data_IF_094604752179
#
_entry.id   IF_094604752179
#
_cell.length_a   1.000
_cell.length_b   1.000
_cell.length_c   1.000
_cell.angle_alpha   90.00
_cell.angle_beta   90.00
_cell.angle_gamma   90.00
#
_symmetry.space_group_name_H-M   'P 1'
#
loop_
_entity.id
_entity.type
_entity.pdbx_description
1 polymer ?
#
# COMPACT_ATOMS: atom_id res chain seq x y z
N UNK A 1 21.87 -38.69 9.32
CA UNK A 1 21.02 -38.25 8.55
C UNK A 1 21.36 -37.49 7.48
N UNK A 2 20.64 -38.05 6.38
CA UNK A 2 20.89 -37.64 5.22
C UNK A 2 20.73 -36.50 5.14
N UNK A 3 22.09 -35.60 3.99
CA UNK A 3 22.02 -34.97 3.52
C UNK A 3 22.04 -34.45 2.07
N UNK A 4 20.53 -34.73 2.08
CA UNK A 4 20.25 -35.30 0.37
C UNK A 4 18.96 -34.24 0.48
N UNK A 5 18.31 -33.39 1.31
CA UNK A 5 16.92 -32.47 1.25
C UNK A 5 17.21 -30.72 0.58
N UNK A 6 18.24 -30.84 0.06
CA UNK A 6 17.66 -29.64 -0.26
C UNK A 6 18.54 -29.54 -1.63
N UNK A 7 17.89 -30.52 -2.72
CA UNK A 7 17.93 -30.13 -3.92
C UNK A 7 17.75 -28.64 -4.58
N UNK A 8 18.48 -28.11 -4.99
CA UNK A 8 18.19 -26.21 -4.76
C UNK A 8 17.19 -26.64 -5.99
N UNK A 9 16.67 -25.78 -5.12
CA UNK A 9 14.89 -25.74 -5.53
C UNK A 9 14.82 -24.60 -6.68
N UNK A 10 16.07 -23.67 -6.81
CA UNK A 10 15.92 -22.86 -8.03
C UNK A 10 16.42 -23.25 -9.32
N UNK A 11 17.20 -24.67 -9.14
CA UNK A 11 17.16 -25.43 -10.74
C UNK A 11 16.99 -25.15 -11.47
N UNK A 12 16.07 -24.63 -11.74
CA UNK A 12 14.94 -24.06 -13.10
C UNK A 12 15.19 -22.85 -13.51
N UNK A 13 16.97 -22.65 -14.41
CA UNK A 13 17.01 -21.74 -15.02
C UNK A 13 16.59 -21.39 -16.28
N UNK A 14 15.56 -20.66 -16.15
CA UNK A 14 14.64 -19.62 -17.01
C UNK A 14 15.86 -18.81 -18.04
N UNK A 15 15.77 -19.08 -19.38
CA UNK A 15 16.48 -18.39 -20.36
C UNK A 15 15.29 -17.35 -20.49
N UNK A 16 16.33 -16.06 -20.99
CA UNK A 16 15.44 -14.85 -21.07
C UNK A 16 16.23 -14.09 -22.56
N UNK A 17 15.44 -13.94 -23.33
CA UNK A 17 15.71 -13.01 -24.63
C UNK A 17 14.68 -12.33 -25.20
N UNK A 18 14.69 -10.84 -24.91
CA UNK A 18 13.91 -9.77 -25.10
C UNK A 18 14.51 -8.43 -24.70
N UNK A 19 13.13 -7.54 -24.92
CA UNK A 19 13.73 -6.01 -25.28
C UNK A 19 13.81 -5.90 -23.65
N UNK A 20 13.95 -4.90 -22.95
CA UNK A 20 13.61 -4.04 -21.36
C UNK A 20 14.44 -2.35 -21.53
N UNK A 21 13.53 -1.76 -20.58
CA UNK A 21 13.60 -0.17 -20.60
C UNK A 21 14.07 0.29 -19.56
N UNK A 22 15.49 1.07 -19.36
CA UNK A 22 15.98 1.67 -18.60
C UNK A 22 15.84 3.30 -18.77
N UNK A 23 15.13 3.98 -17.37
CA UNK A 23 14.76 5.51 -17.77
C UNK A 23 16.38 5.82 -16.54
N UNK A 24 16.78 6.74 -17.41
CA UNK A 24 17.82 7.66 -16.32
C UNK A 24 17.88 9.15 -17.17
N UNK A 25 19.08 9.72 -17.00
CA UNK A 25 19.08 11.54 -17.10
C UNK A 25 19.89 11.61 -18.52
N UNK A 26 19.43 12.55 -19.61
CA UNK A 26 20.50 12.29 -20.28
C UNK A 26 22.01 12.35 -20.91
N UNK A 27 22.01 12.81 -20.08
CA UNK A 27 23.91 12.68 -19.13
C UNK A 27 24.22 11.29 -19.56
N UNK A 28 23.49 10.68 -18.42
CA UNK A 28 23.54 8.99 -17.65
C UNK A 28 23.43 8.53 -19.51
N UNK A 29 22.50 8.36 -19.56
CA UNK A 29 22.28 7.71 -21.55
C UNK A 29 23.42 7.48 -21.80
N UNK A 30 23.75 9.37 -22.62
CA UNK A 30 24.61 9.12 -23.69
C UNK A 30 25.72 8.39 -22.98
N UNK A 31 26.50 8.55 -21.62
CA UNK A 31 27.49 7.49 -21.00
C UNK A 31 27.28 5.91 -21.25
N UNK A 32 25.84 5.72 -21.00
CA UNK A 32 25.48 4.76 -21.22
C UNK A 32 26.09 3.72 -22.87
N UNK A 33 25.38 4.64 -23.60
CA UNK A 33 25.52 4.54 -24.92
C UNK A 33 27.13 4.40 -25.31
N UNK A 34 27.25 4.63 -24.78
CA UNK A 34 29.53 5.20 -25.12
C UNK A 34 29.80 4.46 -24.51
N UNK A 35 30.13 3.96 -23.34
CA UNK A 35 30.86 3.45 -22.58
C UNK A 35 30.19 1.77 -21.70
N UNK A 36 29.01 1.50 -22.43
CA UNK A 36 27.88 0.52 -21.55
C UNK A 36 27.62 0.72 -19.91
N UNK A 37 26.57 -0.17 -19.60
CA UNK A 37 26.17 0.25 -18.44
C UNK A 37 27.56 -0.41 -17.32
N UNK A 38 27.49 0.72 -16.07
CA UNK A 38 28.19 0.15 -15.18
C UNK A 38 27.83 -0.20 -13.78
N UNK A 39 27.81 -1.28 -13.15
CA UNK A 39 27.14 -1.48 -11.42
C UNK A 39 27.37 -0.42 -10.96
N UNK A 40 26.12 -0.04 -10.56
CA UNK A 40 26.31 1.16 -9.02
C UNK A 40 27.24 0.25 -7.86
N UNK A 41 27.68 1.53 -7.43
CA UNK A 41 28.47 1.22 -6.03
C UNK A 41 27.75 1.09 -4.55
N UNK A 42 26.24 1.75 -4.75
CA UNK A 42 25.84 1.68 -3.60
C UNK A 42 24.18 0.58 -3.94
N UNK A 43 23.90 0.01 -2.79
CA UNK A 43 23.09 -1.40 -2.36
C UNK A 43 21.37 -0.55 -2.36
N UNK A 44 21.09 0.53 -2.73
CA UNK A 44 20.06 1.24 -2.53
C UNK A 44 18.46 0.34 -3.32
N UNK A 45 18.46 -0.14 -3.62
CA UNK A 45 17.29 -0.55 -4.42
C UNK A 45 16.98 -2.26 -4.07
N UNK A 46 15.57 -3.20 -4.35
CA UNK A 46 14.80 -4.09 -3.69
C UNK A 46 16.06 -5.36 -4.39
N UNK A 47 16.35 -5.39 -5.68
CA UNK A 47 17.25 -6.66 -5.87
C UNK A 47 18.62 -6.63 -5.88
N UNK A 48 19.03 -5.19 -4.87
CA UNK A 48 20.72 -5.26 -4.40
C UNK A 48 21.32 -4.70 -5.45
N UNK A 49 22.24 -4.40 -5.27
CA UNK A 49 23.78 -4.56 -6.20
C UNK A 49 23.03 -5.11 -7.49
N UNK A 50 23.51 -3.80 -8.80
CA UNK A 50 23.00 -5.08 -10.60
C UNK A 50 22.36 -3.20 -11.20
N UNK A 51 21.59 -3.63 -12.62
CA UNK A 51 21.30 -2.44 -13.50
C UNK A 51 19.60 -2.80 -13.47
N UNK A 52 18.91 -2.06 -13.66
CA UNK A 52 17.69 -1.97 -13.26
C UNK A 52 17.14 -2.01 -14.59
N UNK A 53 15.57 -2.15 -15.11
CA UNK A 53 15.05 -2.63 -16.31
C UNK A 53 13.67 -2.77 -16.34
N UNK A 54 13.02 -2.23 -16.70
CA UNK A 54 11.62 -2.86 -16.95
C UNK A 54 10.92 -2.91 -18.16
N UNK A 55 9.87 -4.13 -18.41
CA UNK A 55 9.22 -4.59 -19.71
C UNK A 55 8.05 -3.39 -20.26
N UNK A 56 8.27 -2.73 -19.69
CA UNK A 56 7.18 -1.21 -20.77
C UNK A 56 8.12 0.15 -20.58
N UNK A 57 8.09 1.02 -20.98
CA UNK A 57 9.00 2.02 -21.00
C UNK A 57 8.33 3.20 -20.04
N UNK A 58 6.58 3.16 -20.45
CA UNK A 58 5.82 3.53 -18.86
C UNK A 58 6.70 3.61 -17.45
N UNK A 59 6.55 2.24 -17.29
CA UNK A 59 7.60 2.29 -15.58
C UNK A 59 9.15 3.17 -16.15
N UNK A 60 9.60 2.70 -16.78
CA UNK A 60 11.07 3.07 -16.77
C UNK A 60 10.75 5.08 -16.88
N UNK A 61 9.69 5.54 -17.97
CA UNK A 61 9.77 7.18 -17.27
C UNK A 61 9.47 7.25 -16.05
N UNK A 62 8.56 6.48 -15.15
CA UNK A 62 8.13 7.10 -13.88
C UNK A 62 8.93 7.08 -13.08
N UNK A 63 10.30 6.09 -13.63
CA UNK A 63 11.26 6.21 -12.72
C UNK A 63 12.09 7.50 -12.50
N UNK A 64 12.00 7.86 -13.63
CA UNK A 64 12.81 8.83 -13.88
C UNK A 64 12.37 10.26 -13.67
N UNK A 65 10.46 10.40 -13.41
CA UNK A 65 9.82 11.61 -13.17
C UNK A 65 9.44 11.27 -11.73
N UNK A 66 9.54 10.34 -10.81
CA UNK A 66 9.07 9.77 -9.69
C UNK A 66 8.49 11.33 -8.40
N UNK A 67 9.98 11.52 -8.71
CA UNK A 67 10.53 12.60 -7.89
C UNK A 67 10.22 14.05 -8.05
N UNK A 68 10.04 14.34 -9.44
CA UNK A 68 9.83 15.91 -9.96
C UNK A 68 8.00 15.47 -9.99
N UNK A 69 7.40 14.38 -10.08
CA UNK A 69 5.84 14.62 -9.82
C UNK A 69 5.60 14.62 -8.53
N UNK A 70 6.03 13.79 -7.59
CA UNK A 70 6.26 14.28 -6.19
C UNK A 70 6.11 15.23 -5.55
N UNK A 71 6.94 16.40 -5.76
CA UNK A 71 6.72 17.87 -5.92
C UNK A 71 5.94 18.53 -6.14
N UNK A 72 4.88 17.94 -7.34
CA UNK A 72 3.99 19.07 -8.07
C UNK A 72 2.51 18.11 -7.12
N UNK A 73 2.39 17.54 -6.30
CA UNK A 73 1.34 17.25 -5.84
C UNK A 73 0.40 18.25 -5.32
N UNK A 74 0.62 19.34 -5.14
CA UNK A 74 -0.63 20.41 -5.37
C UNK A 74 -1.48 20.61 -6.98
N UNK A 75 -0.32 20.64 -8.03
CA UNK A 75 -0.92 20.83 -9.34
C UNK A 75 -1.34 19.25 -9.68
N UNK A 76 -1.30 18.65 -9.25
CA UNK A 76 -2.04 16.88 -9.52
C UNK A 76 -3.33 16.81 -9.00
N UNK A 77 -3.23 17.74 -7.61
CA UNK A 77 -4.57 17.40 -6.88
C UNK A 77 -5.86 18.34 -7.58
N UNK A 78 -5.13 19.33 -8.01
CA UNK A 78 -6.00 20.22 -8.86
C UNK A 78 -6.77 20.04 -9.93
N UNK A 79 -5.98 19.08 -10.65
CA UNK A 79 -6.14 18.33 -11.80
C UNK A 79 -7.62 17.39 -11.51
N UNK A 80 -7.89 17.27 -10.50
CA UNK A 80 -8.55 16.35 -9.77
C UNK A 80 -10.22 16.72 -10.16
N UNK A 81 -10.30 17.80 -9.76
CA UNK A 81 -11.56 18.30 -9.69
C UNK A 81 -12.78 17.75 -10.79
N UNK A 82 -13.20 16.96 -10.33
CA UNK A 82 -14.43 16.51 -11.20
C UNK A 82 -15.30 17.12 -11.98
N UNK A 83 -14.65 17.69 -13.01
CA UNK A 83 -16.32 18.73 -13.83
C UNK A 83 -15.60 18.27 -15.57
N UNK A 84 -14.83 17.77 -15.84
CA UNK A 84 -14.49 17.57 -16.97
C UNK A 84 -13.98 18.66 -18.18
N UNK A 85 -14.13 20.19 -17.47
CA UNK A 85 -13.86 21.47 -18.07
C UNK A 85 -12.57 21.60 -17.79
N UNK A 86 -11.63 21.01 -17.29
CA UNK A 86 -10.09 20.88 -17.28
C UNK A 86 -9.06 20.90 -18.31
N UNK A 87 -9.65 20.27 -19.86
CA UNK A 87 -8.63 19.74 -20.48
C UNK A 87 -7.70 20.83 -21.37
N UNK A 88 -7.88 22.03 -21.04
CA UNK A 88 -6.42 22.84 -21.37
C UNK A 88 -5.76 23.30 -20.02
N UNK A 89 -6.03 22.66 -18.77
CA UNK A 89 -5.51 22.30 -17.66
C UNK A 89 -4.04 21.41 -17.53
N UNK A 90 -5.35 20.24 -18.12
CA UNK A 90 -4.41 19.06 -18.65
C UNK A 90 -3.68 19.09 -19.47
N UNK A 91 -4.05 19.76 -20.39
CA UNK A 91 -3.00 20.05 -21.73
C UNK A 91 -1.68 20.94 -21.09
N UNK A 92 -2.07 21.90 -20.66
CA UNK A 92 -0.51 22.99 -20.02
C UNK A 92 0.46 22.35 -19.38
N UNK A 93 -0.10 21.07 -18.30
CA UNK A 93 0.60 20.50 -17.30
C UNK A 93 1.38 19.18 -18.25
N UNK A 94 0.47 18.73 -18.96
CA UNK A 94 1.01 18.02 -20.00
C UNK A 94 2.18 18.27 -20.82
N UNK A 95 2.34 19.83 -21.18
CA UNK A 95 3.50 20.05 -21.88
C UNK A 95 4.37 20.45 -20.98
N UNK A 96 4.45 20.54 -19.78
CA UNK A 96 5.34 21.10 -18.18
C UNK A 96 6.17 19.99 -18.07
N UNK A 97 5.49 18.91 -18.31
CA UNK A 97 5.85 17.47 -17.52
C UNK A 97 6.29 17.30 -18.74
N UNK A 98 6.26 17.12 -19.64
CA UNK A 98 6.62 16.80 -21.33
C UNK A 98 8.26 17.71 -21.48
N UNK A 99 8.14 19.16 -21.58
CA UNK A 99 9.39 19.72 -21.42
C UNK A 99 10.32 19.20 -20.54
N UNK A 100 9.89 19.17 -18.98
CA UNK A 100 10.65 18.76 -17.96
C UNK A 100 11.56 17.36 -18.26
N UNK A 101 10.77 16.40 -19.04
CA UNK A 101 11.32 15.30 -18.91
C UNK A 101 11.93 15.15 -20.52
N UNK A 102 11.85 16.04 -21.34
CA UNK A 102 12.57 16.33 -22.79
C UNK A 102 13.61 16.88 -22.17
N UNK A 103 13.95 17.58 -21.45
CA UNK A 103 15.43 18.57 -21.18
C UNK A 103 16.14 17.54 -20.50
N UNK A 104 15.75 16.45 -19.89
CA UNK A 104 16.59 16.24 -18.41
C UNK A 104 16.61 14.12 -18.69
N UNK A 105 15.69 13.81 -19.05
CA UNK A 105 15.65 12.49 -19.13
C UNK A 105 15.95 11.73 -20.48
N UNK A 106 16.36 10.88 -20.40
CA UNK A 106 15.97 9.82 -21.51
C UNK A 106 15.93 8.32 -21.18
N UNK A 107 14.97 7.40 -21.90
CA UNK A 107 14.66 6.38 -21.98
C UNK A 107 15.66 5.32 -22.79
N UNK A 108 16.82 4.14 -22.36
CA UNK A 108 17.15 3.41 -23.50
C UNK A 108 16.74 2.27 -23.45
N UNK A 109 16.63 1.69 -24.52
CA UNK A 109 16.00 0.03 -24.69
C UNK A 109 17.25 -0.64 -24.86
N UNK A 110 16.99 -1.98 -23.96
CA UNK A 110 18.27 -3.03 -24.42
C UNK A 110 17.55 -4.49 -24.64
N UNK A 111 17.88 -4.53 -25.77
CA UNK A 111 18.09 -6.15 -25.97
C UNK A 111 19.10 -7.19 -25.33
N UNK A 112 18.32 -8.04 -24.86
CA UNK A 112 18.77 -9.63 -24.27
C UNK A 112 18.49 -10.53 -24.76
N UNK A 113 19.56 -11.78 -24.73
CA UNK A 113 19.76 -12.49 -25.18
C UNK A 113 20.11 -13.93 -24.45
N UNK A 114 19.40 -14.79 -24.52
CA UNK A 114 20.11 -16.29 -23.81
C UNK A 114 20.13 -16.02 -22.10
N UNK A 115 19.85 -14.71 -21.29
CA UNK A 115 20.06 -14.37 -20.44
C UNK A 115 19.42 -15.66 -19.12
N UNK A 116 20.98 -15.78 -18.32
CA UNK A 116 20.13 -16.78 -16.86
C UNK A 116 19.36 -15.83 -16.29
N UNK A 117 18.02 -16.16 -15.64
CA UNK A 117 17.27 -15.34 -14.78
C UNK A 117 16.43 -16.44 -14.03
N UNK A 118 16.97 -15.40 -12.74
CA UNK A 118 16.40 -16.14 -11.68
C UNK A 118 14.66 -15.36 -11.57
N UNK A 119 13.63 -16.21 -11.90
CA UNK A 119 12.54 -15.78 -11.58
C UNK A 119 12.09 -15.53 -10.29
N UNK A 120 12.06 -14.64 -9.29
CA UNK A 120 11.50 -14.85 -7.63
C UNK A 120 9.95 -14.88 -7.90
N UNK A 121 9.20 -14.81 -8.55
CA UNK A 121 8.23 -15.10 -8.41
C UNK A 121 7.71 -16.20 -8.64
N UNK A 122 8.16 -17.41 -9.24
CA UNK A 122 8.45 -18.48 -9.52
C UNK A 122 8.52 -19.24 -8.02
N UNK A 123 9.84 -18.37 -7.15
CA UNK A 123 10.14 -19.04 -6.04
C UNK A 123 9.24 -18.61 -4.78
N UNK A 124 8.60 -17.38 -4.81
CA UNK A 124 7.32 -17.00 -3.73
C UNK A 124 6.51 -17.84 -3.53
N UNK A 125 6.11 -18.47 -4.46
CA UNK A 125 5.05 -19.39 -4.60
C UNK A 125 5.17 -20.65 -3.85
N UNK A 126 6.62 -20.87 -3.23
CA UNK A 126 7.04 -22.03 -2.80
C UNK A 126 7.52 -21.56 -1.25
N UNK A 127 7.50 -22.40 -0.11
CA UNK A 127 7.77 -22.51 1.10
C UNK A 127 9.22 -21.64 1.41
N UNK A 128 9.87 -21.99 0.78
CA UNK A 128 11.60 -21.35 0.68
C UNK A 128 11.75 -20.28 0.85
N UNK A 129 10.70 -19.57 0.48
CA UNK A 129 10.90 -18.30 0.43
C UNK A 129 10.11 -17.69 2.11
N UNK A 130 9.62 -17.96 2.66
CA UNK A 130 9.28 -17.61 3.88
C UNK A 130 10.31 -18.10 4.68
N UNK A 131 10.59 -19.26 5.06
CA UNK A 131 11.31 -19.79 5.55
C UNK A 131 12.81 -18.90 5.50
N UNK A 132 13.14 -18.31 4.23
CA UNK A 132 14.40 -17.57 4.38
C UNK A 132 13.90 -15.99 4.92
N UNK A 133 12.69 -15.74 4.41
CA UNK A 133 11.95 -14.09 4.94
C UNK A 133 12.39 -14.50 6.75
N UNK A 134 11.96 -15.58 7.53
CA UNK A 134 11.82 -16.12 8.91
C UNK A 134 13.08 -15.88 9.44
N UNK A 135 14.11 -16.58 8.71
CA UNK A 135 15.45 -16.71 8.82
C UNK A 135 16.49 -15.57 8.83
N UNK A 136 16.07 -14.26 7.59
CA UNK A 136 16.50 -13.17 7.64
C UNK A 136 15.78 -12.16 8.41
N UNK A 137 14.88 -12.16 8.69
CA UNK A 137 14.05 -11.08 10.08
C UNK A 137 14.79 -11.81 11.66
N UNK A 138 14.67 -13.22 11.74
CA UNK A 138 15.29 -13.84 13.23
C UNK A 138 16.96 -13.54 12.88
N UNK A 139 17.70 -13.29 12.18
CA UNK A 139 18.85 -13.62 12.22
C UNK A 139 19.52 -11.99 11.94
N UNK A 140 19.27 -10.86 11.34
CA UNK A 140 19.38 -9.75 11.22
C UNK A 140 19.57 -9.10 12.99
N UNK A 141 18.82 -9.67 14.03
CA UNK A 141 19.63 -9.63 15.52
C UNK A 141 20.69 -9.97 15.53
N UNK A 142 21.51 -10.91 15.14
CA UNK A 142 22.77 -11.37 15.56
C UNK A 142 24.05 -11.11 14.84
N UNK A 143 23.70 -10.59 13.40
CA UNK A 143 25.10 -9.98 13.45
C UNK A 143 25.31 -8.87 12.17
N UNK A 144 27.14 -8.27 12.70
CA UNK A 144 26.93 -6.69 11.92
C UNK A 144 27.32 -6.85 10.44
N UNK A 145 27.46 -7.79 9.74
CA UNK A 145 27.95 -7.98 8.65
C UNK A 145 26.77 -8.10 7.49
N UNK A 146 25.52 -8.48 8.13
CA UNK A 146 24.17 -8.26 7.56
C UNK A 146 23.33 -7.19 7.78
N UNK A 147 24.06 -6.61 8.58
CA UNK A 147 22.64 -5.25 8.91
C UNK A 147 23.24 -3.96 7.37
N UNK A 148 21.87 -4.28 7.33
CA UNK A 148 21.60 -2.73 6.12
C UNK A 148 21.12 -3.78 4.81
N UNK A 149 21.59 -5.05 4.42
CA UNK A 149 21.05 -5.66 3.33
C UNK A 149 19.96 -5.97 2.74
N UNK A 150 19.44 -5.84 1.89
CA UNK A 150 17.87 -6.08 1.53
C UNK A 150 17.93 -7.82 1.63
N UNK A 151 16.68 -8.30 1.74
CA UNK A 151 16.16 -9.62 1.97
C UNK A 151 16.57 -10.45 0.83
N UNK A 152 16.80 -9.56 -0.19
CA UNK A 152 17.21 -10.27 -1.44
C UNK A 152 18.93 -10.48 -2.06
N UNK A 153 19.43 -9.56 -1.38
CA UNK A 153 21.17 -9.36 -0.78
C UNK A 153 21.23 -10.50 -0.31
N UNK A 154 20.59 -10.76 1.32
CA UNK A 154 21.29 -11.56 1.70
C UNK A 154 20.36 -13.14 1.21
N UNK A 155 19.69 -13.39 0.45
CA UNK A 155 19.52 -14.46 -0.25
C UNK A 155 20.59 -14.75 -1.16
N UNK A 156 21.14 -13.87 -1.82
CA UNK A 156 22.42 -14.29 -2.82
C UNK A 156 23.93 -13.98 -2.10
N UNK A 157 23.90 -13.24 -0.96
CA UNK A 157 25.23 -13.62 -0.24
C UNK A 157 25.19 -14.92 0.43
N UNK A 158 24.00 -15.86 0.55
CA UNK A 158 23.93 -16.98 1.68
C UNK A 158 24.06 -18.07 0.70
N UNK A 159 23.76 -18.26 -0.90
CA UNK A 159 23.14 -18.90 -1.53
C UNK A 159 24.08 -19.22 -2.63
N UNK A 160 25.10 -18.71 -2.83
CA UNK A 160 25.73 -19.20 -4.01
C UNK A 160 25.25 -18.43 -5.17
N UNK A 161 24.05 -17.71 -5.33
CA UNK A 161 23.49 -17.85 -6.62
C UNK A 161 23.90 -16.81 -7.39
N UNK A 162 25.26 -15.85 -7.02
CA UNK A 162 25.43 -14.74 -7.74
C UNK A 162 26.38 -15.75 -9.28
N UNK A 163 27.42 -16.26 -9.53
CA UNK A 163 27.51 -16.65 -10.53
C UNK A 163 26.90 -18.20 -11.09
N UNK A 164 25.13 -18.09 -10.63
CA UNK A 164 24.36 -18.97 -11.62
C UNK A 164 23.89 -18.07 -12.20
N UNK A 165 23.20 -17.16 -12.00
CA UNK A 165 22.36 -16.08 -12.98
C UNK A 165 23.01 -14.92 -13.51
N UNK A 166 22.55 -14.60 -14.50
CA UNK A 166 22.52 -13.14 -14.79
C UNK A 166 21.60 -12.26 -14.42
N UNK A 167 20.72 -12.47 -14.34
CA UNK A 167 19.61 -11.34 -14.18
C UNK A 167 18.65 -12.31 -12.69
N UNK A 168 17.78 -11.13 -12.01
CA UNK A 168 17.25 -11.81 -11.50
C UNK A 168 15.47 -11.00 -11.80
N UNK A 169 14.26 -11.37 -11.89
CA UNK A 169 13.02 -11.04 -12.08
C UNK A 169 12.57 -11.05 -10.74
N UNK A 170 11.37 -9.71 -10.47
CA UNK A 170 10.53 -10.04 -9.58
C UNK A 170 9.39 -8.79 -9.80
N UNK A 171 8.44 -9.31 -9.90
CA UNK A 171 7.26 -9.00 -10.10
C UNK A 171 6.44 -8.13 -9.00
N UNK A 172 6.75 -6.97 -8.67
CA UNK A 172 6.33 -6.13 -7.62
C UNK A 172 4.94 -6.49 -8.26
N UNK A 173 3.84 -7.11 -6.69
CA UNK A 173 2.23 -6.72 -6.60
C UNK A 173 2.15 -5.25 -5.51
N UNK A 174 1.85 -4.35 -6.15
CA UNK A 174 1.55 -3.25 -5.43
C UNK A 174 0.52 -3.63 -4.83
N UNK A 175 -0.60 -5.16 -4.90
CA UNK A 175 -1.83 -5.27 -4.32
C UNK A 175 -1.57 -6.47 -3.48
N UNK A 176 -0.86 -6.40 -2.17
CA UNK A 176 -1.10 -7.26 -1.24
C UNK A 176 -2.29 -6.44 -0.52
N UNK A 177 -3.86 -6.97 -0.61
CA UNK A 177 -4.64 -6.37 0.25
C UNK A 177 -5.59 -6.21 -0.55
N UNK A 178 -6.25 -7.18 -1.89
CA UNK A 178 -7.56 -7.45 -2.42
C UNK A 178 -8.15 -8.66 -2.05
N UNK A 179 -8.42 -8.78 -1.01
CA UNK A 179 -9.38 -9.54 -0.14
C UNK A 179 -10.59 -8.85 0.23
N UNK A 180 -11.42 -8.58 -0.31
CA UNK A 180 -12.78 -8.33 0.04
C UNK A 180 -13.68 -7.41 -0.74
N UNK A 181 -14.14 -7.50 -1.63
CA UNK A 181 -15.38 -7.42 -3.04
C UNK A 181 -14.90 -5.99 -4.00
N UNK A 182 -15.61 -7.02 -5.19
CA UNK A 182 -15.82 -6.13 -6.47
C UNK A 182 -17.07 -5.51 -6.61
N UNK A 183 -16.82 -4.55 -7.68
CA UNK A 183 -18.36 -4.10 -8.55
C UNK A 183 -18.23 -2.79 -9.41
N UNK A 184 -16.95 -2.62 -9.65
CA UNK A 184 -17.26 -1.14 -10.82
C UNK A 184 -15.96 -1.17 -11.23
N UNK A 185 -15.73 -2.76 -12.78
CA UNK A 185 -14.99 -2.80 -13.26
C UNK A 185 -14.88 -2.18 -14.71
N UNK A 186 -15.65 -1.11 -14.92
CA UNK A 186 -16.16 -0.82 -16.35
C UNK A 186 -15.14 0.79 -16.35
N UNK A 187 -14.61 1.13 -15.13
CA UNK A 187 -13.81 2.54 -15.55
C UNK A 187 -12.72 2.35 -15.83
N UNK A 188 -12.43 0.77 -15.13
CA UNK A 188 -10.89 0.70 -15.58
C UNK A 188 -10.11 -0.99 -15.50
N UNK A 189 -10.02 -1.21 -16.96
CA UNK A 189 -9.40 -2.22 -17.39
C UNK A 189 -7.76 -1.85 -17.25
N UNK A 190 -7.12 -1.01 -16.90
CA UNK A 190 -5.81 -0.81 -17.17
C UNK A 190 -5.35 -0.43 -15.92
N UNK A 191 -5.96 -1.31 -14.72
CA UNK A 191 -5.07 -0.81 -13.49
C UNK A 191 -4.97 -1.93 -12.66
N UNK A 192 -4.57 -3.11 -13.31
CA UNK A 192 -4.09 -4.18 -12.18
C UNK A 192 -2.68 -4.54 -13.08
N UNK A 193 -1.88 -3.59 -13.43
CA UNK A 193 -0.31 -4.23 -14.41
C UNK A 193 0.67 -3.82 -13.11
N UNK A 194 1.20 -5.25 -12.63
CA UNK A 194 2.03 -5.94 -11.85
C UNK A 194 3.33 -5.69 -12.48
N UNK A 195 4.40 -4.40 -12.71
CA UNK A 195 5.31 -4.31 -13.43
C UNK A 195 6.48 -5.36 -12.23
N UNK A 196 7.24 -5.57 -13.85
CA UNK A 196 8.27 -6.39 -13.88
C UNK A 196 9.73 -5.79 -13.27
N UNK A 197 10.49 -5.87 -12.77
CA UNK A 197 12.02 -5.13 -12.49
C UNK A 197 12.85 -5.91 -12.57
N UNK A 198 13.73 -5.92 -13.86
CA UNK A 198 14.51 -6.89 -13.60
C UNK A 198 15.68 -6.27 -13.46
N UNK A 199 16.58 -6.87 -12.62
CA UNK A 199 18.23 -6.56 -12.40
C UNK A 199 19.21 -7.36 -12.77
N UNK A 200 19.61 -7.00 -13.82
CA UNK A 200 20.93 -7.60 -14.18
C UNK A 200 22.01 -7.60 -13.32
N UNK A 201 22.95 -8.64 -12.91
CA UNK A 201 23.71 -8.27 -11.99
C UNK A 201 24.90 -8.93 -13.13
N UNK A 202 25.36 -9.29 -14.31
CA UNK A 202 26.27 -9.76 -15.12
C UNK A 202 25.72 -8.97 -16.51
N UNK A 203 26.62 -7.11 -16.58
CA UNK A 203 26.39 -6.56 -17.79
C UNK A 203 26.54 -6.85 -19.37
N UNK A 204 28.16 -8.05 -19.11
CA UNK A 204 28.03 -8.91 -20.38
C UNK A 204 27.07 -9.19 -21.04
N UNK A 205 26.03 -9.85 -20.52
CA UNK A 205 24.72 -10.47 -21.02
C UNK A 205 24.16 -9.48 -21.35
N UNK A 206 24.18 -8.18 -22.35
CA UNK A 206 23.59 -6.95 -22.86
C UNK A 206 24.33 -7.22 -24.29
N UNK A 207 23.25 -7.03 -25.15
CA UNK A 207 23.35 -7.44 -26.65
C UNK A 207 23.77 -5.71 -27.29
N UNK A 208 22.40 -5.10 -26.93
CA UNK A 208 22.23 -3.94 -27.51
C UNK A 208 21.95 -3.14 -27.13
N UNK A 209 22.03 -2.04 -26.53
CA UNK A 209 21.36 -0.54 -26.03
C UNK A 209 21.33 0.52 -27.09
N UNK A 210 20.38 0.94 -27.10
CA UNK A 210 19.33 2.12 -27.88
C UNK A 210 18.82 2.90 -27.30
N UNK A 211 19.22 4.13 -28.10
CA UNK A 211 18.00 5.67 -26.91
C UNK A 211 16.48 5.90 -27.61
N UNK A 212 15.72 5.68 -26.97
CA UNK A 212 14.53 5.41 -27.97
C UNK A 212 14.22 6.84 -27.52
N UNK A 213 12.83 7.42 -28.73
CA UNK A 213 11.99 8.65 -28.82
C UNK A 213 11.15 8.20 -28.33
N UNK A 214 10.47 8.66 -26.79
CA UNK A 214 9.36 8.43 -26.20
C UNK A 214 7.97 9.37 -26.67
N UNK A 215 7.18 8.81 -27.57
CA UNK A 215 5.83 9.40 -27.85
C UNK A 215 5.39 10.42 -26.80
N UNK A 216 4.44 11.30 -26.84
CA UNK A 216 4.03 12.07 -26.00
C UNK A 216 2.63 11.48 -25.06
N UNK A 217 1.78 10.55 -25.94
CA UNK A 217 0.47 9.09 -25.08
C UNK A 217 1.50 8.67 -24.08
N UNK A 218 2.78 7.87 -24.08
CA UNK A 218 3.49 7.41 -23.11
C UNK A 218 3.75 8.15 -21.49
N UNK A 219 3.98 9.27 -21.75
CA UNK A 219 4.56 10.22 -20.73
C UNK A 219 2.85 10.86 -20.25
N UNK A 220 1.81 11.09 -21.11
CA UNK A 220 0.49 10.63 -20.73
C UNK A 220 -0.34 9.80 -19.38
N UNK A 221 -0.11 8.62 -20.09
CA UNK A 221 0.15 7.46 -19.92
C UNK A 221 0.58 7.44 -17.69
N UNK A 222 1.71 7.94 -18.15
CA UNK A 222 2.78 7.69 -16.84
C UNK A 222 2.25 8.60 -15.78
N UNK A 223 1.68 9.60 -16.19
CA UNK A 223 1.08 10.70 -15.48
C UNK A 223 -0.40 10.60 -14.78
N UNK A 224 -0.87 9.97 -15.66
CA UNK A 224 -2.34 9.32 -15.27
C UNK A 224 -2.40 8.37 -14.36
N UNK A 225 -1.46 7.52 -14.98
CA UNK A 225 -0.97 6.21 -13.35
C UNK A 225 -0.26 7.14 -12.38
N UNK A 226 0.19 7.77 -12.20
CA UNK A 226 0.54 8.76 -11.07
C UNK A 226 -0.57 9.24 -10.06
N UNK A 227 -0.86 10.03 -11.04
CA UNK A 227 -2.12 10.34 -10.11
C UNK A 227 -3.63 9.34 -9.44
N UNK A 228 -3.49 8.48 -10.45
CA UNK A 228 -4.59 6.88 -10.12
C UNK A 228 -3.79 6.39 -8.64
N UNK A 229 -2.15 6.21 -8.79
CA UNK A 229 -2.04 5.62 -7.70
C UNK A 229 -2.26 6.93 -6.38
N UNK A 230 -1.95 7.96 -6.35
CA UNK A 230 -2.49 8.94 -5.33
C UNK A 230 -3.45 8.69 -4.79
N UNK A 231 -4.73 8.69 -5.35
CA UNK A 231 -6.19 8.32 -5.22
C UNK A 231 -6.60 7.34 -4.42
N UNK A 232 -5.68 5.72 -4.60
CA UNK A 232 -5.64 4.93 -4.21
C UNK A 232 -5.22 4.73 -3.22
N UNK A 233 -3.71 5.55 -2.68
CA UNK A 233 -2.97 5.63 -1.64
C UNK A 233 -4.03 6.52 -0.25
N UNK A 234 -4.78 7.16 -0.98
CA UNK A 234 -5.62 8.14 -0.18
C UNK A 234 -7.04 7.35 0.33
N UNK A 235 -7.39 6.61 -1.01
CA UNK A 235 -8.83 5.91 -0.37
C UNK A 235 -8.11 4.66 1.19
N UNK A 236 -7.19 4.50 0.70
CA UNK A 236 -6.24 3.36 1.12
C UNK A 236 -6.22 3.65 2.74
N UNK A 237 -5.60 5.07 3.04
CA UNK A 237 -5.02 5.41 4.15
C UNK A 237 -6.82 6.44 5.25
N UNK A 238 -7.54 6.74 4.16
CA UNK A 238 -8.83 6.78 5.05
C UNK A 238 -10.00 5.60 5.35
N UNK A 239 -9.20 4.63 4.94
CA UNK A 239 -10.15 3.19 5.31
C UNK A 239 -9.26 3.02 6.75
N UNK A 240 -8.26 2.95 6.61
CA UNK A 240 -7.34 2.99 8.36
C UNK A 240 -7.87 3.72 8.98
N UNK A 241 -8.06 5.22 8.91
CA UNK A 241 -8.13 5.74 9.35
C UNK A 241 -9.80 5.66 10.05
N UNK A 242 -10.66 5.30 9.15
CA UNK A 242 -12.09 4.74 9.57
C UNK A 242 -12.16 3.51 10.66
N UNK A 243 -10.67 2.89 10.39
CA UNK A 243 -10.94 1.16 11.06
C UNK A 243 -10.36 1.66 12.47
N UNK A 244 -9.37 2.36 12.27
CA UNK A 244 -8.69 2.84 13.67
C UNK A 244 -9.97 3.88 14.82
N UNK A 245 -10.36 4.62 14.11
CA UNK A 245 -11.47 5.32 14.83
C UNK A 245 -12.67 4.20 15.40
N UNK A 246 -13.04 3.52 14.59
CA UNK A 246 -14.48 2.54 14.72
C UNK A 246 -13.04 1.72 16.06
N UNK A 247 -12.06 0.94 15.92
CA UNK A 247 -11.84 0.15 16.61
C UNK A 247 -11.06 0.97 18.46
N UNK A 248 -11.15 2.22 18.13
CA UNK A 248 -11.31 3.18 19.10
C UNK A 248 -12.62 3.31 20.41
N UNK A 249 -13.86 3.48 18.90
CA UNK A 249 -14.67 3.76 19.79
C UNK A 249 -15.31 2.50 20.02
N UNK A 250 -15.55 1.42 19.77
CA UNK A 250 -15.23 -0.11 20.06
C UNK A 250 -14.63 0.01 21.52
N UNK A 251 -13.73 0.27 21.94
CA UNK A 251 -12.78 0.00 23.08
C UNK A 251 -13.47 1.35 24.03
N UNK A 252 -13.54 2.40 23.40
CA UNK A 252 -14.42 3.54 24.84
C UNK A 252 -15.56 2.77 25.24
N UNK A 253 -16.59 1.81 24.58
CA UNK A 253 -17.90 1.61 24.91
C UNK A 253 -17.36 0.15 25.82
N UNK A 254 -16.46 -0.31 25.56
CA UNK A 254 -15.65 -1.81 26.22
C UNK A 254 -15.40 -1.54 28.07
N UNK A 255 -14.99 0.12 27.44
CA UNK A 255 -14.03 1.11 29.12
C UNK A 255 -15.29 1.46 29.92
N UNK A 256 -16.46 1.79 28.90
CA UNK A 256 -17.69 2.36 29.92
C UNK A 256 -18.38 1.23 30.36
N UNK A 257 -18.59 -0.02 29.56
CA UNK A 257 -19.06 -1.14 30.04
C UNK A 257 -18.32 -1.86 31.33
N UNK A 258 -16.96 -2.31 31.47
CA UNK A 258 -16.24 -2.43 32.16
C UNK A 258 -16.49 -1.28 34.16
N UNK A 259 -16.47 -0.16 33.44
CA UNK A 259 -16.66 0.97 34.55
C UNK A 259 -18.19 0.89 35.08
N UNK A 260 -19.44 0.64 34.19
CA UNK A 260 -20.50 0.26 34.76
C UNK A 260 -20.59 -1.04 35.59
N UNK A 261 -19.78 -1.85 35.10
CA UNK A 261 -20.15 -3.58 35.83
C UNK A 261 -19.15 -3.08 37.05
N UNK A 262 -18.15 -2.34 37.16
CA UNK A 262 -17.40 -2.02 38.50
C UNK A 262 -18.01 -1.29 39.43
N UNK A 263 -18.73 0.18 38.70
CA UNK A 263 -19.92 0.54 39.76
C UNK A 263 -21.08 -0.40 39.92
N UNK A 264 -21.50 -1.06 39.55
CA UNK A 264 -22.74 -1.81 39.74
C UNK A 264 -22.16 -3.25 40.50
N UNK A 265 -20.89 -3.44 41.07
CA UNK A 265 -20.03 -4.70 42.18
C UNK A 265 -19.94 -3.95 43.36
N UNK A 266 -19.68 -2.84 43.36
CA UNK A 266 -19.27 -1.94 44.48
C UNK A 266 -20.76 -1.51 44.81
N UNK A 267 -21.81 -1.73 44.41
CA UNK A 267 -23.59 -1.35 44.65
C UNK A 267 -23.69 0.28 44.40
N UNK A 268 -22.94 1.30 43.67
CA UNK A 268 -22.96 2.47 43.38
C UNK A 268 -23.99 2.48 42.68
N UNK A 269 -24.07 1.61 41.35
CA UNK A 269 -25.30 1.38 40.65
C UNK A 269 -26.14 -0.11 40.65
N UNK A 270 -27.24 0.05 40.53
CA UNK A 270 -28.49 -1.36 40.55
C UNK A 270 -27.79 -2.06 39.10
N UNK A 271 -27.30 -3.09 39.89
CA UNK A 271 -26.92 -4.24 38.75
C UNK A 271 -27.75 -4.47 37.82
N UNK A 272 -29.46 -4.63 38.18
CA UNK A 272 -30.64 -4.99 37.44
C UNK A 272 -30.55 -3.82 36.64
N UNK A 273 -30.59 -2.21 36.67
CA UNK A 273 -30.24 -1.01 35.79
C UNK A 273 -29.20 -1.34 34.83
N UNK A 274 -28.14 -1.78 35.15
CA UNK A 274 -27.26 -2.23 33.98
C UNK A 274 -27.36 -3.39 33.36
N UNK A 275 -27.81 -4.41 33.56
CA UNK A 275 -28.27 -5.67 33.02
C UNK A 275 -29.30 -5.20 32.04
N UNK A 276 -30.44 -4.37 32.39
CA UNK A 276 -31.60 -3.53 31.53
C UNK A 276 -31.04 -2.45 30.33
N UNK A 277 -30.05 -1.92 30.75
CA UNK A 277 -29.46 -1.14 29.39
C UNK A 277 -27.90 -2.12 28.45
N UNK A 278 -27.52 -2.97 28.98
CA UNK A 278 -26.85 -4.25 28.10
C UNK A 278 -27.75 -4.52 27.13
N UNK A 279 -28.83 -5.37 27.45
CA UNK A 279 -29.93 -6.43 27.17
C UNK A 279 -30.55 -4.63 26.07
N UNK A 280 -30.84 -3.68 26.52
CA UNK A 280 -31.68 -2.90 25.37
C UNK A 280 -30.44 -2.50 24.07
N UNK A 281 -29.29 -1.90 24.55
CA UNK A 281 -28.42 -2.00 23.76
C UNK A 281 -27.89 -3.21 22.75
N UNK A 282 -27.69 -3.88 23.28
CA UNK A 282 -27.58 -5.86 22.57
C UNK A 282 -29.08 -5.80 21.52
N UNK A 283 -30.25 -5.22 21.74
CA UNK A 283 -31.46 -5.38 21.40
C UNK A 283 -31.51 -4.48 19.62
N UNK A 284 -30.67 -3.57 20.07
CA UNK A 284 -30.54 -2.65 18.80
C UNK A 284 -29.81 -3.33 17.19
N UNK A 285 -30.32 -3.12 15.99
CA UNK A 285 -30.00 -3.10 14.94
C UNK A 285 -28.58 -2.20 14.78
N UNK A 286 -28.19 -2.84 14.07
CA UNK A 286 -26.56 -1.90 13.43
C UNK A 286 -27.16 -0.19 12.92
N UNK A 287 -28.46 -0.19 12.11
CA UNK A 287 -29.01 0.87 12.15
C UNK A 287 -29.73 1.91 12.95
N UNK A 288 -30.36 1.13 13.87
CA UNK A 288 -31.46 1.81 14.96
C UNK A 288 -29.84 2.64 15.53
N UNK A 289 -28.75 1.96 16.55
CA UNK A 289 -27.72 2.15 16.86
C UNK A 289 -27.38 3.13 16.27
N UNK A 290 -26.84 3.19 15.40
CA UNK A 290 -26.56 4.85 14.34
C UNK A 290 -27.34 5.99 15.21
N UNK A 291 -28.43 5.40 14.07
CA UNK A 291 -29.32 6.06 14.49
C UNK A 291 -29.04 7.77 15.67
N UNK A 292 -29.16 6.51 16.72
CA UNK A 292 -28.94 6.95 18.07
C UNK A 292 -28.20 8.01 18.74
N UNK A 293 -26.63 7.34 17.80
CA UNK A 293 -25.82 8.21 18.33
C UNK A 293 -25.75 9.60 17.54
N UNK A 294 -26.68 9.34 16.35
CA UNK A 294 -26.80 11.04 14.95
C UNK A 294 -27.90 11.56 15.95
N UNK A 295 -28.50 11.08 16.72
CA UNK A 295 -30.09 11.64 17.58
C UNK A 295 -29.07 12.74 19.05
N UNK A 296 -28.15 11.92 19.55
CA UNK A 296 -27.43 12.18 20.80
C UNK A 296 -26.40 13.01 20.46
N UNK A 297 -25.79 13.36 19.38
CA UNK A 297 -24.82 14.33 19.04
C UNK A 297 -25.14 15.56 18.26
N UNK A 298 -26.11 15.76 18.21
CA UNK A 298 -26.59 17.00 17.74
C UNK A 298 -26.95 18.18 18.77
N UNK A 299 -26.92 18.51 20.05
CA UNK A 299 -27.09 18.81 20.85
C UNK A 299 -25.24 19.83 21.01
N UNK A 300 -25.02 20.75 19.95
CA UNK A 300 -24.16 21.51 20.30
C UNK A 300 -24.29 22.70 21.16
N UNK A 301 -23.83 23.50 22.21
CA UNK A 301 -23.88 24.68 22.40
C UNK A 301 -25.60 24.76 23.61
N UNK A 302 -24.88 24.04 24.76
CA UNK A 302 -25.31 24.42 26.32
C UNK A 302 -25.54 23.28 26.45
N UNK A 303 -24.76 22.90 27.72
CA UNK A 303 -25.02 21.89 28.92
C UNK A 303 -25.64 22.18 29.91
N UNK A 304 -27.12 21.77 29.92
CA UNK A 304 -27.52 21.29 31.05
C UNK A 304 -27.84 19.39 31.15
N UNK A 305 -27.14 18.80 31.93
CA UNK A 305 -27.18 17.63 31.98
C UNK A 305 -27.46 16.73 30.97
N UNK A 306 -26.75 15.86 30.30
CA UNK A 306 -27.10 14.95 29.39
C UNK A 306 -28.40 13.82 29.66
N UNK A 307 -28.60 12.78 28.78
CA UNK A 307 -30.10 12.41 29.03
C UNK A 307 -30.16 10.43 29.96
N UNK A 308 -29.48 11.36 30.82
CA UNK A 308 -29.24 9.70 31.71
C UNK A 308 -29.10 10.09 33.02
N UNK A 309 -28.99 11.89 33.22
CA UNK A 309 -29.06 12.06 34.74
C UNK A 309 -30.49 11.78 35.16
N UNK A 310 -30.80 10.46 35.25
CA UNK A 310 -31.99 10.46 36.72
C UNK A 310 -31.96 10.43 37.65
N UNK A 311 -32.39 11.64 37.89
CA UNK A 311 -32.23 11.64 39.66
C UNK A 311 -32.83 11.11 40.61
N UNK A 312 -32.49 10.90 42.17
CA UNK A 312 -32.85 9.80 42.90
C UNK A 312 -34.47 9.43 42.78
N UNK A 313 -34.93 10.66 42.84
CA UNK A 313 -36.42 11.01 42.79
C UNK A 313 -37.08 10.62 41.76
N UNK A 314 -36.69 11.11 41.01
CA UNK A 314 -36.79 10.72 39.30
C UNK A 314 -37.27 8.72 39.43
N UNK A 315 -35.98 8.33 39.95
CA UNK A 315 -35.82 7.12 39.71
C UNK A 315 -36.82 6.06 40.99
N UNK A 316 -37.13 7.14 41.99
CA UNK A 316 -38.03 6.19 42.80
C UNK A 316 -39.56 6.22 43.24
N UNK A 317 -39.68 7.28 41.61
CA UNK A 317 -40.97 7.63 40.82
C UNK A 317 -41.81 6.20 40.06
N UNK A 318 -40.61 6.08 39.21
CA UNK A 318 -40.80 5.66 38.05
C UNK A 318 -40.55 3.74 38.27
N UNK A 319 -39.11 3.25 38.92
CA UNK A 319 -38.70 1.88 39.10
C UNK A 319 -39.56 0.69 39.39
N UNK A 320 -41.00 1.30 39.14
CA UNK A 320 -41.80 -0.07 39.65
C UNK A 320 -42.83 0.29 37.88
N UNK A 321 -42.55 1.14 36.94
CA UNK A 321 -43.40 1.35 36.07
C UNK A 321 -42.79 0.28 34.87
N UNK A 322 -43.48 0.18 34.07
CA UNK A 322 -42.85 -0.43 32.21
C UNK A 322 -42.39 0.74 31.77
N UNK A 323 -41.38 -0.25 31.08
CA UNK A 323 -40.72 1.75 30.38
C UNK A 323 -41.16 2.40 29.48
N UNK A 324 -42.28 2.24 28.61
CA UNK A 324 -42.54 2.66 28.63
C UNK A 324 -43.80 4.20 28.60
N UNK A 325 -44.13 3.54 29.95
CA UNK A 325 -44.87 4.25 31.03
C UNK A 325 -43.94 5.14 31.85
N UNK A 326 -42.77 4.88 32.00
CA UNK A 326 -41.66 5.30 32.50
C UNK A 326 -41.27 6.58 31.52
N UNK A 327 -40.93 6.71 30.51
CA UNK A 327 -40.28 7.53 29.65
C UNK A 327 -41.11 8.71 29.44
N UNK A 328 -42.84 8.14 29.44
CA UNK A 328 -43.67 9.46 29.37
C UNK A 328 -43.85 9.80 30.50
N UNK A 329 -43.91 9.48 31.62
CA UNK A 329 -43.76 10.14 32.84
C UNK A 329 -42.68 11.21 33.39
N UNK A 330 -41.59 10.66 32.93
CA UNK A 330 -40.37 11.57 32.69
C UNK A 330 -40.12 12.54 31.94
N UNK A 331 -41.27 13.00 30.46
CA UNK A 331 -41.57 13.74 29.72
C UNK A 331 -40.12 13.65 28.34
N UNK A 332 -39.63 12.19 28.55
CA UNK A 332 -38.44 11.81 27.36
C UNK A 332 -39.17 11.47 25.97
#
# INVERSE_FOLDING_TARGET
MSTNLLKNPFKNINRYSGQLYHGTTKESAAKIMTDNFTMSSKNTLHLGQGVYFYDNEIYAIWWTLRDYMKKQSDDIEELDSDTGTNKKKWEEFYQKVYGYFEERFAVIETCFENVRCLDLDNVKNKLTLEEIYVKFYRKTIISKELKGLSVYEFLFKCSNFKDEYDMIVLTTNNYSTMIGRPKDHRLFPYMNLPYRIYCLKNIKAIKSVEKINIELENIEDCIHFVVLKNKLYEKKERRKMYKNNRIREISENYKFKEKIEDEANDGTISRRLVQGVFDFLDSLTDEEFERMLDECGNNDDNVPNGPFHMSREDYERVKDMDPETAVRELGW
#
